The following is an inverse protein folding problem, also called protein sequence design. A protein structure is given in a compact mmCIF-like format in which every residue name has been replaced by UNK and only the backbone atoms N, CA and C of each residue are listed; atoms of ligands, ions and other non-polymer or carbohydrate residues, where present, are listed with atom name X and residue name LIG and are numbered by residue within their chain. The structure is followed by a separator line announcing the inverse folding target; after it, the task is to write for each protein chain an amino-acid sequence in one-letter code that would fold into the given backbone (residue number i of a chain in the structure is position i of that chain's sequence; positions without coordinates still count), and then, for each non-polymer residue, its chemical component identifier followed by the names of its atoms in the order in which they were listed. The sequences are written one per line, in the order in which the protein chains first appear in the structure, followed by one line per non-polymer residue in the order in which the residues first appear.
data_IF_948960404391
#
_entry.id   IF_948960404391
#
_cell.length_a   1.000
_cell.length_b   1.000
_cell.length_c   1.000
_cell.angle_alpha   90.00
_cell.angle_beta   90.00
_cell.angle_gamma   90.00
#
_symmetry.space_group_name_H-M   'P 1'
#
loop_
_entity.id
_entity.type
_entity.pdbx_description
1 polymer ?
#
# COMPACT_ATOMS: atom_id res chain seq x y z
N UNK A 1 -17.66 13.22 -16.46
CA UNK A 1 -16.41 12.90 -16.87
C UNK A 1 -15.18 13.48 -16.57
N UNK A 2 -15.16 13.90 -15.26
CA UNK A 2 -13.58 14.46 -15.34
C UNK A 2 -12.11 14.42 -15.74
N UNK A 3 -11.87 13.76 -16.73
CA UNK A 3 -10.30 13.07 -17.48
C UNK A 3 -9.45 14.45 -17.13
N UNK A 4 -8.16 13.92 -16.04
CA UNK A 4 -7.32 14.89 -15.12
C UNK A 4 -6.19 13.50 -15.88
N UNK A 5 -5.64 14.31 -17.03
CA UNK A 5 -4.06 13.81 -17.65
C UNK A 5 -3.32 14.70 -16.46
N UNK A 6 -2.28 14.00 -15.77
CA UNK A 6 -1.15 14.94 -15.25
C UNK A 6 0.08 14.12 -15.78
N UNK A 7 0.65 15.27 -16.55
CA UNK A 7 1.81 15.31 -16.51
C UNK A 7 3.02 14.93 -15.69
N UNK A 8 2.80 13.96 -15.30
CA UNK A 8 4.38 13.94 -13.90
C UNK A 8 5.38 13.51 -14.77
N UNK A 9 6.03 14.20 -15.66
CA UNK A 9 7.61 14.55 -15.69
C UNK A 9 8.52 14.66 -14.67
N UNK A 10 8.50 13.66 -13.43
CA UNK A 10 9.89 13.88 -12.89
C UNK A 10 10.69 12.85 -13.11
N UNK A 11 11.51 13.15 -13.85
CA UNK A 11 13.17 12.68 -14.30
C UNK A 11 13.66 13.35 -13.38
N UNK A 12 13.96 13.53 -12.06
CA UNK A 12 14.58 14.09 -11.13
C UNK A 12 15.78 13.17 -10.59
N UNK A 13 17.26 13.05 -11.36
CA UNK A 13 18.41 12.48 -11.08
C UNK A 13 18.08 11.08 -11.30
N UNK A 14 18.56 10.76 -12.58
CA UNK A 14 19.70 9.86 -13.10
C UNK A 14 21.09 10.73 -13.48
N UNK A 15 22.05 10.64 -12.62
CA UNK A 15 23.43 10.74 -12.99
C UNK A 15 23.88 9.86 -13.98
N UNK A 16 23.70 10.55 -15.30
CA UNK A 16 24.08 10.02 -16.57
C UNK A 16 25.40 11.15 -17.04
N UNK A 17 26.57 10.72 -16.05
CA UNK A 17 27.73 11.08 -16.66
C UNK A 17 28.03 10.05 -17.98
N UNK A 18 27.47 10.13 -19.00
CA UNK A 18 27.92 10.03 -20.75
C UNK A 18 27.52 10.88 -21.50
N UNK A 19 28.50 11.68 -22.27
CA UNK A 19 27.63 12.29 -23.59
C UNK A 19 26.78 11.24 -24.09
N UNK A 20 25.91 11.21 -24.76
CA UNK A 20 25.16 11.51 -25.77
C UNK A 20 23.81 11.81 -26.17
N UNK A 21 23.60 12.66 -27.40
CA UNK A 21 22.58 13.63 -27.42
C UNK A 21 21.69 12.83 -28.35
N UNK A 22 21.08 12.01 -26.73
CA UNK A 22 19.52 11.48 -27.25
C UNK A 22 18.35 12.17 -26.48
N UNK A 23 17.72 13.14 -27.33
CA UNK A 23 16.13 13.29 -26.79
C UNK A 23 15.33 12.21 -26.68
N UNK A 24 15.49 12.23 -24.67
CA UNK A 24 14.09 11.43 -24.36
C UNK A 24 13.64 11.35 -23.98
N UNK A 25 12.45 10.93 -25.18
CA UNK A 25 11.14 10.55 -25.46
C UNK A 25 10.42 10.45 -24.38
N UNK A 26 9.69 11.43 -23.86
CA UNK A 26 8.81 11.48 -22.55
C UNK A 26 7.76 10.31 -22.62
N UNK A 27 7.59 9.43 -22.00
CA UNK A 27 6.60 8.70 -22.40
C UNK A 27 5.64 9.11 -21.64
N UNK A 28 3.91 9.74 -22.39
CA UNK A 28 3.11 10.15 -22.06
C UNK A 28 2.24 9.07 -21.11
N UNK A 29 2.63 9.66 -19.94
CA UNK A 29 1.59 8.38 -19.08
C UNK A 29 0.46 9.48 -18.82
N UNK A 30 -0.85 8.10 -19.00
CA UNK A 30 -2.32 8.94 -18.82
C UNK A 30 -2.84 7.98 -17.85
N UNK A 31 -3.22 8.22 -16.95
CA UNK A 31 -4.30 7.64 -15.96
C UNK A 31 -5.84 8.56 -15.68
N UNK A 32 -6.35 7.12 -15.73
CA UNK A 32 -7.96 8.10 -15.77
C UNK A 32 -9.00 7.51 -14.22
N UNK A 33 -9.32 8.74 -13.86
CA UNK A 33 -9.97 8.67 -12.29
C UNK A 33 -11.24 8.74 -12.54
N UNK A 34 -11.69 7.44 -12.03
CA UNK A 34 -13.40 7.93 -11.70
C UNK A 34 -14.06 8.36 -10.30
N UNK A 35 -14.95 9.35 -10.03
CA UNK A 35 -15.70 9.23 -8.94
C UNK A 35 -17.17 8.45 -9.20
N UNK A 36 -17.64 8.57 -7.52
CA UNK A 36 -18.67 8.77 -7.71
C UNK A 36 -19.67 9.90 -6.86
N UNK A 37 -21.02 10.14 -6.91
CA UNK A 37 -21.48 11.32 -6.53
C UNK A 37 -21.53 11.45 -5.17
N UNK A 38 -20.37 10.85 -4.17
CA UNK A 38 -20.46 11.48 -2.91
C UNK A 38 -18.67 11.71 -3.18
N UNK A 39 -17.99 11.88 -4.07
CA UNK A 39 -16.74 12.26 -4.40
C UNK A 39 -15.75 11.62 -3.89
N UNK A 40 -15.65 10.33 -4.27
CA UNK A 40 -15.45 9.36 -3.51
C UNK A 40 -14.10 8.56 -4.74
N UNK A 41 -13.22 8.29 -5.00
CA UNK A 41 -12.81 7.25 -6.30
C UNK A 41 -13.14 5.98 -5.72
N UNK A 42 -13.92 5.70 -7.46
CA UNK A 42 -14.39 4.45 -7.76
C UNK A 42 -13.38 3.79 -8.72
N UNK A 43 -12.67 4.27 -9.49
CA UNK A 43 -11.68 3.57 -10.09
C UNK A 43 -10.12 4.11 -10.70
N UNK A 44 -9.49 3.45 -11.02
CA UNK A 44 -8.28 4.38 -11.53
C UNK A 44 -7.78 3.45 -12.53
N UNK A 45 -7.34 3.43 -13.59
CA UNK A 45 -7.33 2.97 -14.83
C UNK A 45 -5.95 3.50 -15.70
N UNK A 46 -5.00 2.87 -16.21
CA UNK A 46 -3.80 3.16 -16.83
C UNK A 46 -3.32 1.89 -17.71
N UNK A 47 -2.34 2.37 -18.77
CA UNK A 47 -2.01 0.86 -19.34
C UNK A 47 -1.44 0.03 -18.65
N UNK A 48 -0.66 -0.09 -17.30
CA UNK A 48 -0.44 -1.10 -17.24
C UNK A 48 -1.59 -1.67 -15.51
N UNK A 49 -2.32 -0.70 -14.79
CA UNK A 49 -2.88 -0.97 -13.74
C UNK A 49 -4.87 -0.71 -14.05
N UNK A 50 -5.33 -1.55 -13.21
CA UNK A 50 -6.50 -1.00 -12.74
C UNK A 50 -7.32 -1.97 -11.39
N UNK A 51 -7.66 -0.66 -10.58
CA UNK A 51 -8.18 -0.80 -9.71
C UNK A 51 -9.50 -0.08 -9.64
N UNK A 52 -10.33 -0.87 -8.78
CA UNK A 52 -11.73 -0.78 -8.39
C UNK A 52 -12.03 -0.26 -6.69
N UNK A 53 -12.67 0.45 -6.49
CA UNK A 53 -13.01 0.77 -4.81
C UNK A 53 -14.37 0.71 -4.80
N UNK A 54 -14.79 0.03 -3.85
CA UNK A 54 -16.27 -0.04 -3.01
C UNK A 54 -16.20 0.57 -1.73
N UNK A 55 -17.40 1.69 -1.30
CA UNK A 55 -17.42 2.15 0.11
C UNK A 55 -18.48 1.72 0.72
N UNK A 56 -18.43 1.68 1.78
CA UNK A 56 -19.66 0.91 2.72
C UNK A 56 -20.49 2.69 2.93
N UNK A 57 -21.62 2.57 3.54
CA UNK A 57 -22.41 3.21 4.36
C UNK A 57 -21.66 4.61 4.76
N UNK A 58 -20.55 3.98 5.70
CA UNK A 58 -20.06 4.62 6.67
C UNK A 58 -19.06 6.10 5.95
N UNK A 59 -19.08 5.40 4.58
CA UNK A 59 -17.73 6.33 3.51
C UNK A 59 -16.45 5.47 3.41
N UNK A 60 -16.29 4.37 4.30
CA UNK A 60 -15.42 4.11 4.72
C UNK A 60 -15.09 2.97 3.15
N UNK A 61 -13.44 2.70 2.76
CA UNK A 61 -13.36 1.61 1.48
C UNK A 61 -14.26 0.33 2.17
N UNK A 62 -14.68 -0.54 2.00
CA UNK A 62 -14.74 -1.83 1.80
C UNK A 62 -14.35 -3.18 1.29
N UNK A 63 -13.84 -2.46 0.04
CA UNK A 63 -13.37 -3.79 -0.58
C UNK A 63 -12.24 -2.79 -2.16
N UNK A 64 -11.22 -3.16 -2.02
CA UNK A 64 -10.20 -2.77 -3.23
C UNK A 64 -10.47 -4.14 -4.30
N UNK A 65 -10.48 -3.65 -5.92
CA UNK A 65 -10.12 -5.17 -6.70
C UNK A 65 -8.70 -4.30 -7.38
N UNK A 66 -7.66 -5.22 -7.79
CA UNK A 66 -7.11 -5.33 -8.71
C UNK A 66 -7.30 -5.94 -9.79
N UNK A 67 -6.21 -5.77 -11.08
CA UNK A 67 -6.56 -6.77 -11.84
C UNK A 67 -6.37 -8.63 -11.17
N UNK A 68 -5.58 -8.54 -10.31
CA UNK A 68 -5.14 -9.99 -9.22
C UNK A 68 -4.99 -10.17 -8.09
N UNK A 69 -5.69 -8.98 -7.73
CA UNK A 69 -5.63 -9.25 -6.55
C UNK A 69 -6.97 -8.30 -5.53
N UNK A 70 -7.63 -9.16 -4.57
CA UNK A 70 -8.73 -8.54 -3.83
C UNK A 70 -8.33 -8.18 -2.50
N UNK A 71 -8.72 -7.12 -1.87
CA UNK A 71 -8.58 -6.51 -0.28
C UNK A 71 -9.79 -6.30 0.23
N UNK A 72 -10.31 -6.74 1.54
CA UNK A 72 -11.94 -6.60 1.83
C UNK A 72 -11.37 -6.28 3.39
N UNK A 73 -11.99 -5.09 3.22
CA UNK A 73 -11.74 -4.44 4.65
C UNK A 73 -13.08 -4.79 5.66
N UNK A 74 -13.09 -5.34 6.69
CA UNK A 74 -14.44 -5.40 7.41
C UNK A 74 -14.58 -4.38 8.43
N UNK A 75 -13.40 -3.53 8.76
CA UNK A 75 -13.21 -2.90 9.69
C UNK A 75 -11.71 -2.18 9.75
N UNK A 76 -11.10 -1.55 10.58
CA UNK A 76 -9.89 -0.46 10.42
C UNK A 76 -8.96 -1.88 11.53
N UNK A 77 -9.40 -2.78 11.85
CA UNK A 77 -8.69 -3.56 12.94
C UNK A 77 -8.37 -5.07 12.24
N UNK A 78 -9.49 -5.46 10.81
CA UNK A 78 -9.35 -6.48 10.71
C UNK A 78 -9.55 -6.35 8.71
N UNK A 79 -8.72 -6.67 8.45
CA UNK A 79 -8.30 -7.09 6.69
C UNK A 79 -8.27 -8.25 6.11
N UNK A 80 -8.10 -8.56 4.73
CA UNK A 80 -7.92 -9.85 4.25
C UNK A 80 -7.82 -9.51 2.64
N UNK A 81 -6.32 -10.10 2.13
CA UNK A 81 -5.93 -9.51 0.78
C UNK A 81 -5.79 -11.15 0.12
N UNK A 82 -6.45 -10.81 -1.15
CA UNK A 82 -5.71 -12.47 -1.61
C UNK A 82 -5.37 -11.94 -3.00
N UNK A 83 -4.69 -12.69 -3.41
CA UNK A 83 -3.47 -12.45 -4.81
C UNK A 83 -3.42 -13.21 -5.72
N UNK A 84 -3.58 -13.69 -7.08
CA UNK A 84 -4.11 -14.80 -7.66
C UNK A 84 -2.97 -15.19 -7.86
N UNK A 85 -1.77 -14.55 -8.07
CA UNK A 85 -0.21 -14.91 -8.02
C UNK A 85 0.27 -15.84 -7.05
N UNK A 86 -0.36 -15.29 -5.78
CA UNK A 86 0.03 -16.37 -4.64
C UNK A 86 -0.94 -17.26 -4.09
N UNK A 87 -1.39 -18.07 -5.01
CA UNK A 87 -2.62 -18.98 -4.53
C UNK A 87 -2.41 -20.44 -3.69
N UNK A 88 -1.24 -20.51 -3.49
CA UNK A 88 -0.76 -21.52 -2.43
C UNK A 88 -1.58 -21.25 -1.05
N UNK A 89 -1.77 -20.10 -0.61
CA UNK A 89 -2.44 -19.66 0.82
C UNK A 89 -3.86 -18.77 0.85
N UNK A 90 -4.26 -18.90 -0.16
CA UNK A 90 -5.93 -18.40 -0.19
C UNK A 90 -6.22 -17.18 0.23
N UNK A 91 -5.22 -16.10 0.25
CA UNK A 91 -4.51 -14.97 0.68
C UNK A 91 -4.65 -14.69 2.36
N UNK A 92 -4.10 -13.73 2.46
CA UNK A 92 -3.42 -13.26 3.60
C UNK A 92 -4.72 -12.16 4.48
N UNK A 93 -4.96 -12.78 5.94
CA UNK A 93 -5.61 -12.03 6.92
C UNK A 93 -4.75 -10.84 7.79
N UNK A 94 -4.91 -9.72 8.23
CA UNK A 94 -4.19 -8.65 9.17
C UNK A 94 -5.10 -8.77 10.08
N UNK A 95 -4.90 -8.99 11.15
CA UNK A 95 -5.27 -7.84 12.23
C UNK A 95 -4.49 -7.27 12.52
N UNK A 96 -5.08 -5.41 12.83
CA UNK A 96 -4.25 -4.60 13.71
C UNK A 96 -4.80 -3.76 14.75
N UNK A 97 -3.76 -4.05 15.37
CA UNK A 97 -3.82 -3.36 17.07
C UNK A 97 -3.60 -2.07 16.98
N UNK A 98 -4.13 -1.25 17.90
CA UNK A 98 -4.69 0.59 18.00
C UNK A 98 -4.36 0.55 19.20
N UNK A 99 -3.46 1.80 19.55
CA UNK A 99 -3.57 2.37 21.10
C UNK A 99 -3.64 4.14 20.57
N UNK A 100 -5.53 4.19 21.01
CA UNK A 100 -5.66 5.32 20.26
C UNK A 100 -5.84 5.37 18.97
N UNK A 101 -5.66 6.22 18.16
CA UNK A 101 -5.56 6.30 16.77
C UNK A 101 -4.05 5.62 15.70
N UNK A 102 -3.25 4.91 16.52
CA UNK A 102 -1.64 5.09 16.37
C UNK A 102 -1.95 3.36 16.34
N UNK A 103 -1.63 2.52 15.06
CA UNK A 103 -1.29 1.25 14.75
C UNK A 103 -0.05 0.75 15.20
N UNK A 104 0.22 0.02 16.39
CA UNK A 104 1.21 -0.32 17.08
C UNK A 104 1.55 -1.75 16.75
N UNK A 105 0.46 -2.56 16.12
CA UNK A 105 0.86 -4.17 15.97
C UNK A 105 0.25 -4.60 14.53
N UNK A 106 0.65 -5.14 13.99
CA UNK A 106 -0.18 -5.98 12.62
C UNK A 106 0.11 -7.20 12.91
N UNK A 107 -1.08 -8.44 13.36
CA UNK A 107 -0.73 -9.65 12.97
C UNK A 107 -1.39 -10.43 11.58
N UNK A 108 0.14 -11.15 10.76
CA UNK A 108 -0.56 -11.60 10.19
C UNK A 108 -0.93 -13.50 9.86
N UNK A 109 -2.20 -13.95 9.16
CA UNK A 109 -1.92 -15.23 8.96
C UNK A 109 -2.72 -15.55 7.53
N UNK A 110 -2.58 -17.20 6.77
CA UNK A 110 -2.68 -16.98 5.70
C UNK A 110 -4.27 -17.31 5.66
N UNK A 111 -5.12 -17.19 4.64
CA UNK A 111 -6.60 -17.12 4.79
C UNK A 111 -7.18 -18.57 4.46
N UNK A 112 -6.42 -19.34 4.30
CA UNK A 112 -7.16 -21.14 4.70
C UNK A 112 -7.11 -21.72 5.32
N UNK A 113 -5.99 -21.10 6.38
CA UNK A 113 -5.93 -22.22 7.79
C UNK A 113 -5.18 -21.69 8.32
N UNK A 114 -6.00 -20.58 9.17
CA UNK A 114 -4.65 -19.63 10.17
C UNK A 114 -4.27 -20.38 11.67
N UNK A 115 -3.47 -20.40 11.99
CA UNK A 115 -2.84 -21.12 12.96
C UNK A 115 -2.39 -20.03 14.19
N UNK A 116 -2.81 -20.22 15.49
CA UNK A 116 -1.91 -19.68 16.30
C UNK A 116 -0.60 -19.32 16.53
N UNK A 117 0.80 -20.24 16.15
CA UNK A 117 1.72 -20.25 15.64
C UNK A 117 1.89 -19.68 14.75
N UNK A 118 1.57 -19.59 13.92
CA UNK A 118 1.47 -18.94 12.47
C UNK A 118 0.95 -17.40 12.95
N UNK A 119 0.37 -16.96 13.40
CA UNK A 119 0.21 -15.68 14.02
C UNK A 119 0.99 -15.09 14.80
N UNK A 120 1.62 -16.20 15.75
CA UNK A 120 2.67 -15.52 16.93
C UNK A 120 4.13 -15.29 16.16
N UNK A 121 4.46 -15.87 15.37
CA UNK A 121 5.76 -15.29 14.28
C UNK A 121 5.61 -14.05 12.96
N UNK A 122 4.45 -14.22 13.26
CA UNK A 122 3.90 -13.15 11.70
C UNK A 122 3.23 -11.67 12.33
N UNK A 123 3.88 -11.32 13.66
CA UNK A 123 3.65 -10.25 14.26
C UNK A 123 4.79 -9.12 13.75
N UNK A 124 3.86 -7.94 13.58
CA UNK A 124 5.10 -6.72 12.86
C UNK A 124 4.69 -5.55 14.00
N UNK A 125 5.89 -4.84 14.66
CA UNK A 125 5.37 -3.96 15.31
C UNK A 125 5.73 -2.94 14.75
N UNK A 126 5.65 -1.78 14.73
CA UNK A 126 5.26 -0.27 14.00
C UNK A 126 6.54 0.43 15.22
N UNK A 127 7.06 1.60 14.78
CA UNK A 127 7.69 1.77 15.35
C UNK A 127 7.53 3.85 14.68
N UNK A 128 6.40 4.56 14.35
CA UNK A 128 6.00 5.40 14.09
C UNK A 128 6.72 6.47 14.44
N UNK A 129 6.77 7.37 13.10
CA UNK A 129 7.42 9.15 13.16
C UNK A 129 6.65 10.09 14.26
N UNK A 130 7.04 10.82 14.44
CA UNK A 130 6.08 12.39 15.08
C UNK A 130 4.91 12.41 13.92
N UNK A 131 4.61 11.76 12.70
CA UNK A 131 3.23 12.07 12.14
C UNK A 131 2.69 10.82 11.95
N UNK A 132 3.30 9.87 12.75
CA UNK A 132 2.84 8.36 12.83
C UNK A 132 2.87 7.36 11.64
N UNK A 133 3.77 8.09 10.67
CA UNK A 133 4.27 7.23 9.54
C UNK A 133 5.14 6.12 10.41
N UNK A 134 4.89 4.89 9.35
CA UNK A 134 5.99 3.79 9.72
C UNK A 134 7.43 3.62 9.05
N UNK A 135 8.01 4.41 10.02
CA UNK A 135 10.01 4.68 9.82
C UNK A 135 10.52 3.25 10.48
N UNK A 136 10.00 2.15 11.18
CA UNK A 136 10.85 1.15 11.39
C UNK A 136 9.72 0.25 11.66
N UNK A 137 9.80 -1.59 10.93
CA UNK A 137 8.44 -1.94 11.53
C UNK A 137 9.88 -3.11 12.15
N UNK A 138 9.40 -3.89 12.94
CA UNK A 138 10.24 -4.83 14.04
C UNK A 138 9.35 -6.17 13.63
N UNK A 139 9.86 -7.53 13.89
CA UNK A 139 9.46 -8.66 13.94
C UNK A 139 9.20 -8.97 15.35
N UNK A 140 8.80 -10.48 15.63
CA UNK A 140 7.83 -10.85 16.76
C UNK A 140 9.34 -11.09 18.20
N UNK A 141 10.66 -10.93 17.33
CA UNK A 141 11.71 -11.06 17.93
C UNK A 141 12.69 -9.82 18.54
N UNK A 142 11.86 -8.76 17.77
CA UNK A 142 12.49 -7.20 18.08
C UNK A 142 13.54 -6.77 16.95
N UNK A 143 13.49 -7.46 16.20
CA UNK A 143 14.77 -7.79 14.75
C UNK A 143 14.19 -6.64 13.53
N UNK A 144 15.12 -5.79 13.04
CA UNK A 144 14.39 -5.24 12.16
C UNK A 144 14.08 -6.01 10.74
N UNK A 145 12.99 -5.67 10.66
CA UNK A 145 11.86 -6.28 9.48
C UNK A 145 11.66 -5.17 8.34
N UNK A 146 11.81 -4.46 8.30
CA UNK A 146 11.43 -3.28 7.39
C UNK A 146 11.97 -2.27 8.34
N UNK A 147 13.04 -0.88 7.42
CA UNK A 147 12.90 0.58 7.67
C UNK A 147 12.31 1.30 6.04
N UNK A 148 11.95 1.96 6.50
CA UNK A 148 11.62 3.06 5.50
C UNK A 148 11.69 4.57 5.74
N UNK A 149 12.26 5.58 4.73
CA UNK A 149 12.54 6.55 4.94
C UNK A 149 11.43 7.08 4.08
N UNK A 150 11.24 8.90 4.43
CA UNK A 150 9.87 9.68 3.62
C UNK A 150 10.71 10.82 3.01
N UNK A 151 9.94 11.24 1.78
CA UNK A 151 10.32 12.57 1.24
C UNK A 151 8.76 13.48 2.24
N UNK A 152 9.61 14.80 2.32
CA UNK A 152 8.30 15.01 3.29
C UNK A 152 6.50 14.97 2.54
N UNK A 153 6.25 14.75 1.56
CA UNK A 153 5.38 14.69 0.69
C UNK A 153 4.77 12.54 1.04
N UNK A 154 5.29 12.12 1.26
CA UNK A 154 4.94 10.74 1.71
C UNK A 154 5.73 10.02 0.54
N UNK A 155 6.76 10.21 -0.55
CA UNK A 155 7.33 8.89 -1.06
C UNK A 155 8.39 8.49 -0.24
N UNK A 156 8.40 7.32 -0.71
CA UNK A 156 9.66 6.42 -0.10
C UNK A 156 10.73 6.64 -0.79
N UNK A 157 11.80 7.44 0.33
CA UNK A 157 13.15 7.69 -0.08
C UNK A 157 13.82 6.53 -0.35
N UNK A 158 13.30 5.71 1.32
CA UNK A 158 14.44 4.50 1.20
C UNK A 158 13.34 3.24 1.64
N UNK A 159 13.40 2.38 1.00
CA UNK A 159 12.79 1.41 1.50
C UNK A 159 13.91 -0.37 1.80
N UNK A 160 14.04 -0.39 3.37
CA UNK A 160 14.66 -1.98 3.38
C UNK A 160 13.98 -2.62 3.97
N UNK A 161 14.09 -3.81 3.18
CA UNK A 161 13.00 -4.96 4.32
C UNK A 161 14.23 -6.16 4.36
N UNK A 162 14.02 -6.80 5.58
CA UNK A 162 15.08 -7.53 6.11
C UNK A 162 15.12 -9.42 5.59
N UNK A 163 14.31 -9.33 4.66
CA UNK A 163 13.66 -10.55 4.51
C UNK A 163 12.60 -11.37 3.15
N UNK A 164 12.89 -12.17 2.46
CA UNK A 164 11.75 -12.94 1.24
C UNK A 164 11.19 -13.20 1.60
N UNK A 165 10.53 -12.90 2.57
CA UNK A 165 9.07 -13.24 2.74
C UNK A 165 8.46 -11.66 2.47
N UNK A 166 7.89 -11.24 1.07
CA UNK A 166 7.36 -10.35 0.76
C UNK A 166 5.47 -10.57 1.67
N UNK A 167 5.63 -10.24 3.38
CA UNK A 167 4.17 -9.80 4.06
C UNK A 167 3.62 -8.88 3.02
N UNK A 168 2.37 -8.14 3.16
CA UNK A 168 1.67 -7.32 2.94
C UNK A 168 1.85 -6.52 3.98
N UNK A 169 2.02 -5.45 4.17
CA UNK A 169 2.00 -4.33 4.67
C UNK A 169 1.96 -3.10 4.23
N UNK A 170 0.61 -2.75 4.15
CA UNK A 170 0.81 -1.52 3.05
C UNK A 170 0.37 -0.07 3.63
N UNK A 171 1.11 -0.31 5.16
CA UNK A 171 0.77 1.40 5.99
C UNK A 171 1.80 1.35 5.84
N UNK A 172 1.84 2.69 5.12
CA UNK A 172 3.43 2.98 5.41
C UNK A 172 3.35 4.56 6.00
N UNK A 173 3.22 6.33 5.54
CA UNK A 173 3.09 7.44 5.31
C UNK A 173 2.01 7.66 6.21
N UNK A 174 2.24 8.69 7.40
CA UNK A 174 1.31 8.88 8.08
C UNK A 174 -0.30 7.78 8.45
N UNK A 175 0.74 6.70 8.94
CA UNK A 175 -0.29 5.48 8.75
C UNK A 175 -1.16 4.78 7.90
N UNK A 176 -1.41 5.32 6.62
CA UNK A 176 -2.19 5.43 5.29
C UNK A 176 -1.90 4.03 4.76
N UNK A 177 -2.59 3.56 4.39
CA UNK A 177 -2.58 2.47 3.46
C UNK A 177 -2.12 3.02 2.15
N UNK A 178 -1.05 2.72 1.57
CA UNK A 178 -0.40 2.93 0.24
C UNK A 178 -1.17 1.86 -1.19
N UNK A 179 -1.80 2.51 -1.70
CA UNK A 179 -2.18 1.50 -3.11
C UNK A 179 -1.20 1.92 -3.92
N UNK A 180 -0.32 0.85 -4.21
CA UNK A 180 0.65 0.45 -4.36
C UNK A 180 0.46 0.34 -6.47
N UNK A 181 -0.27 0.11 -6.84
CA UNK A 181 -0.53 0.32 -8.24
C UNK A 181 -1.22 2.14 -8.73
N UNK A 182 -1.46 2.45 -7.73
CA UNK A 182 -1.84 4.09 -7.86
C UNK A 182 -0.54 5.47 -7.42
N UNK A 183 0.08 4.89 -6.67
CA UNK A 183 1.02 5.38 -5.85
C UNK A 183 0.31 6.14 -4.86
N UNK A 184 -1.01 6.58 -4.51
CA UNK A 184 -1.89 7.20 -3.76
C UNK A 184 -1.99 6.56 -2.10
N UNK A 185 -2.04 7.50 -0.95
CA UNK A 185 -2.55 7.13 -0.27
C UNK A 185 -3.94 7.27 0.33
N UNK A 186 -4.66 6.22 0.71
CA UNK A 186 -5.76 6.35 0.98
C UNK A 186 -6.04 6.97 2.57
N UNK A 187 -6.90 8.28 2.22
CA UNK A 187 -7.22 8.90 3.49
C UNK A 187 -8.73 8.98 3.67
N UNK A 188 -9.64 8.02 3.46
CA UNK A 188 -10.70 8.06 3.63
C UNK A 188 -11.89 8.94 2.60
N UNK A 189 -11.61 9.05 1.74
CA UNK A 189 -12.40 9.31 0.35
C UNK A 189 -11.86 9.59 -0.92
#
# INVERSE_FOLDING_TARGET
ENVYSTDYGWGLFKDDEKGGSGKASATKYKRTYTWNESNQLVSSVDDNYSTAYIYGQDGQRSNKYTANSETLYFNKMWTHHTDSGNSVYGGQSAKNIYLGETRIVTKLNSGTNPTYQEEYYKQYYYHSDHLGSASLISDYKGDEYQRIEYTPYGETWVEKTSNTGLEWLPYKFTAKELDEETGLYYYGA
#
